data_IF_093550552258
#
_entry.id   IF_093550552258
#
_cell.length_a   1.000
_cell.length_b   1.000
_cell.length_c   1.000
_cell.angle_alpha   90.00
_cell.angle_beta   90.00
_cell.angle_gamma   90.00
#
_symmetry.space_group_name_H-M   'P 1'
#
loop_
_entity.id
_entity.type
_entity.pdbx_description
1 polymer ?
#
# COMPACT_ATOMS: atom_id res chain seq x y z
N UNK A 1 11.86 1.54 -26.46
CA UNK A 1 10.96 0.86 -25.50
C UNK A 1 9.81 1.70 -25.12
N UNK A 2 8.65 1.09 -24.80
CA UNK A 2 7.21 1.67 -24.77
C UNK A 2 6.88 0.68 -23.22
N UNK A 3 7.20 1.51 -21.97
CA UNK A 3 6.60 0.88 -20.31
C UNK A 3 5.31 1.75 -20.03
N UNK A 4 4.55 0.64 -19.17
CA UNK A 4 3.86 1.40 -18.47
C UNK A 4 3.60 1.34 -17.05
N UNK A 5 3.51 2.24 -16.39
CA UNK A 5 3.90 1.71 -14.67
C UNK A 5 2.54 2.21 -14.14
N UNK A 6 1.91 1.03 -12.96
CA UNK A 6 1.38 0.66 -12.48
C UNK A 6 1.33 1.26 -11.27
N UNK A 7 1.40 2.36 -10.32
CA UNK A 7 2.18 2.68 -9.00
C UNK A 7 0.39 2.13 -8.57
N UNK A 8 0.89 1.39 -6.89
CA UNK A 8 -0.01 0.86 -6.26
C UNK A 8 0.44 1.52 -4.34
N UNK A 9 -0.46 1.90 -4.27
CA UNK A 9 -0.76 1.83 -2.66
C UNK A 9 -0.60 0.98 -2.09
N UNK A 10 0.28 0.01 -1.13
CA UNK A 10 0.61 -0.69 -0.36
C UNK A 10 -0.15 -1.00 1.00
N UNK A 11 -0.99 -0.23 1.47
CA UNK A 11 -2.28 0.15 2.57
C UNK A 11 -3.44 0.04 2.29
N UNK A 12 -3.64 0.60 0.44
CA UNK A 12 -5.26 0.23 -0.15
C UNK A 12 -4.63 -0.04 -1.29
N UNK A 13 -4.41 -1.34 -1.74
CA UNK A 13 -4.60 -2.29 -2.58
C UNK A 13 -5.30 -1.79 -3.99
N UNK A 14 -5.81 -1.58 -5.05
CA UNK A 14 -6.74 -1.42 -6.05
C UNK A 14 -6.66 -2.32 -7.39
N UNK A 15 -7.94 -3.47 -6.72
CA UNK A 15 -7.90 -4.46 -7.65
C UNK A 15 -8.08 -4.22 -9.30
N UNK A 16 -9.16 -2.73 -9.70
CA UNK A 16 -9.47 -2.58 -10.82
C UNK A 16 -8.20 -1.86 -11.64
N UNK A 17 -7.01 -1.07 -10.69
CA UNK A 17 -5.69 -0.55 -11.14
C UNK A 17 -4.59 -1.94 -11.96
N UNK A 18 -5.19 -3.03 -11.24
CA UNK A 18 -4.34 -4.27 -11.48
C UNK A 18 -5.36 -4.84 -12.85
N UNK A 19 -6.35 -4.36 -12.78
CA UNK A 19 -6.70 -5.18 -13.85
C UNK A 19 -7.14 -4.63 -15.11
N UNK A 20 -7.10 -3.40 -14.98
CA UNK A 20 -6.68 -1.83 -15.82
C UNK A 20 -5.59 -1.82 -16.60
N UNK A 21 -4.63 -1.49 -15.42
CA UNK A 21 -3.06 -1.67 -16.23
C UNK A 21 -2.61 -2.95 -17.02
N UNK A 22 -3.39 -3.98 -16.60
CA UNK A 22 -2.77 -5.18 -17.70
C UNK A 22 -3.42 -5.36 -18.86
N UNK A 23 -4.45 -4.97 -18.38
CA UNK A 23 -5.67 -4.84 -20.43
C UNK A 23 -4.62 -3.57 -21.09
N UNK A 24 -4.74 -2.18 -20.56
CA UNK A 24 -3.99 -1.78 -21.52
C UNK A 24 -2.43 -2.08 -21.42
N UNK A 25 -1.57 -2.99 -21.23
CA UNK A 25 -0.49 -3.51 -21.45
C UNK A 25 -0.49 -4.24 -22.53
N UNK A 26 -1.73 -5.09 -22.33
CA UNK A 26 -1.70 -6.38 -23.64
C UNK A 26 -2.24 -5.31 -24.82
N UNK A 27 -3.15 -4.49 -25.12
CA UNK A 27 -3.66 -3.67 -25.94
C UNK A 27 -2.64 -3.21 -26.66
N UNK A 28 -1.85 -2.25 -26.04
CA UNK A 28 -0.66 -1.72 -26.48
C UNK A 28 0.26 -2.16 -26.88
N UNK A 29 1.17 -3.41 -26.45
CA UNK A 29 1.83 -4.57 -26.62
C UNK A 29 3.13 -4.01 -26.04
N UNK A 30 2.93 -3.48 -24.52
CA UNK A 30 3.67 -2.77 -23.93
C UNK A 30 4.18 -3.91 -22.55
N UNK A 31 5.56 -2.97 -22.28
CA UNK A 31 5.96 -4.15 -20.57
C UNK A 31 5.13 -3.16 -19.59
N UNK A 32 4.30 -4.15 -18.82
CA UNK A 32 4.11 -3.45 -17.87
C UNK A 32 4.83 -3.76 -16.04
N UNK A 33 4.78 -2.41 -15.35
CA UNK A 33 5.91 -2.69 -14.25
C UNK A 33 4.96 -1.97 -13.20
N UNK A 34 4.55 -2.87 -12.27
CA UNK A 34 4.14 -2.36 -10.55
C UNK A 34 5.24 -2.00 -9.81
N UNK A 35 5.08 -1.00 -9.35
CA UNK A 35 6.06 -0.03 -8.39
C UNK A 35 4.74 -0.19 -7.14
N UNK A 36 5.12 0.07 -5.73
CA UNK A 36 4.22 -0.23 -4.49
C UNK A 36 5.22 0.69 -3.73
N UNK A 37 4.28 1.54 -3.63
CA UNK A 37 5.06 2.92 -2.72
C UNK A 37 5.05 2.31 -1.50
N UNK A 38 6.83 2.82 -0.79
CA UNK A 38 7.14 2.67 0.81
C UNK A 38 7.12 3.68 1.37
N UNK A 39 6.75 4.28 1.99
CA UNK A 39 6.34 5.81 2.53
C UNK A 39 6.52 5.35 4.27
N UNK A 40 7.34 5.52 5.24
CA UNK A 40 7.75 4.96 6.31
C UNK A 40 6.75 5.99 7.32
N UNK A 41 5.85 7.12 6.56
CA UNK A 41 4.82 8.02 7.07
C UNK A 41 3.82 7.95 6.95
N UNK A 42 3.14 6.83 6.07
CA UNK A 42 2.10 6.86 5.40
C UNK A 42 1.93 5.63 6.54
N UNK A 43 0.76 5.73 7.06
CA UNK A 43 0.36 5.00 8.09
C UNK A 43 -1.41 5.04 7.60
N UNK A 44 -2.10 3.51 7.54
CA UNK A 44 -3.49 3.33 7.57
C UNK A 44 -4.24 4.39 8.78
N UNK A 45 -3.74 4.81 9.89
CA UNK A 45 -3.94 5.26 11.25
C UNK A 45 -3.73 6.69 11.31
N UNK A 46 -3.92 7.59 12.59
CA UNK A 46 -3.46 8.76 12.40
C UNK A 46 -2.80 8.73 13.86
N UNK A 47 -1.79 8.35 14.18
CA UNK A 47 -0.65 8.11 14.79
C UNK A 47 -1.11 9.49 16.00
N UNK A 48 -1.41 10.77 15.77
CA UNK A 48 -1.78 11.48 16.85
C UNK A 48 -2.93 11.23 17.64
N UNK A 49 -3.85 11.04 16.87
CA UNK A 49 -4.98 10.74 17.24
C UNK A 49 -5.01 9.20 18.64
N UNK A 50 -4.12 8.46 18.48
CA UNK A 50 -3.80 7.18 18.73
C UNK A 50 -3.52 7.88 20.04
N UNK A 51 -2.13 8.21 20.31
CA UNK A 51 -1.52 9.21 21.48
C UNK A 51 -2.39 9.88 22.25
N UNK A 52 -3.33 10.26 21.44
CA UNK A 52 -4.57 11.61 22.45
C UNK A 52 -5.87 10.67 23.31
N UNK A 53 -5.90 9.48 22.28
CA UNK A 53 -7.25 8.83 23.07
C UNK A 53 -6.50 7.49 23.97
N UNK A 54 -5.27 6.75 24.17
CA UNK A 54 -5.20 5.60 24.17
C UNK A 54 -4.38 6.04 25.47
N UNK A 55 -3.76 7.00 26.13
CA UNK A 55 -2.88 7.28 27.75
C UNK A 55 -1.74 6.78 27.34
N UNK A 56 -1.55 5.75 28.77
CA UNK A 56 -0.33 4.96 28.71
C UNK A 56 -0.15 3.85 27.81
N UNK A 57 -1.11 3.31 27.12
CA UNK A 57 -1.09 2.19 26.29
C UNK A 57 -1.07 2.43 24.69
N UNK A 58 -0.94 3.49 24.52
CA UNK A 58 -0.71 4.34 23.17
C UNK A 58 0.71 3.53 22.33
N UNK A 59 1.54 3.41 22.91
CA UNK A 59 2.72 2.92 21.92
C UNK A 59 2.47 1.33 22.00
N UNK A 60 1.92 1.11 22.92
CA UNK A 60 1.08 -0.68 22.66
C UNK A 60 0.36 -1.16 21.71
N UNK A 61 -0.59 0.11 21.02
CA UNK A 61 -1.36 0.26 20.23
C UNK A 61 -0.64 0.90 19.07
N UNK A 62 0.15 1.72 19.06
CA UNK A 62 0.68 1.64 17.72
C UNK A 62 1.68 0.87 17.55
N UNK A 63 2.01 0.34 17.86
CA UNK A 63 3.05 -1.19 17.56
C UNK A 63 2.26 -2.46 16.51
N UNK A 64 0.76 -2.44 17.55
CA UNK A 64 0.06 -3.68 16.89
C UNK A 64 -0.47 -3.11 15.73
N UNK A 65 -0.43 -1.39 15.04
CA UNK A 65 -1.55 -0.96 14.03
C UNK A 65 -0.32 -0.75 13.26
N UNK A 66 0.92 -0.83 13.55
CA UNK A 66 2.40 -0.65 12.44
C UNK A 66 2.71 -2.14 11.79
N UNK A 67 2.26 -3.35 12.97
CA UNK A 67 2.59 -4.23 13.04
C UNK A 67 1.42 -4.96 11.55
N UNK A 68 0.39 -4.75 11.75
CA UNK A 68 -0.93 -4.72 10.97
C UNK A 68 -0.73 -3.97 9.74
N UNK A 69 -0.18 -3.04 9.29
CA UNK A 69 -0.15 -1.98 8.07
C UNK A 69 1.13 -2.64 7.55
N UNK A 70 2.11 -3.44 8.08
CA UNK A 70 3.52 -3.98 7.58
C UNK A 70 3.24 -5.74 6.73
N UNK A 71 2.12 -6.15 7.79
CA UNK A 71 1.36 -7.04 7.15
C UNK A 71 0.24 -6.76 5.82
N UNK A 72 -0.65 -5.67 5.90
CA UNK A 72 -0.99 -5.26 4.39
C UNK A 72 -0.56 -4.63 3.44
N UNK A 73 1.06 -4.14 3.83
CA UNK A 73 2.12 -4.18 2.24
C UNK A 73 2.86 -5.49 2.24
N UNK A 74 2.90 -6.44 2.91
CA UNK A 74 3.42 -7.52 2.48
C UNK A 74 2.43 -8.34 1.44
N UNK A 75 1.40 -8.78 1.84
CA UNK A 75 0.20 -8.82 1.45
C UNK A 75 0.08 -8.69 -0.65
N UNK A 76 0.10 -6.40 -0.57
CA UNK A 76 -0.58 -6.59 -1.42
C UNK A 76 1.06 -6.85 -2.88
N UNK A 77 2.04 -6.80 -2.49
CA UNK A 77 3.45 -7.33 -3.02
C UNK A 77 3.60 -8.64 -3.25
N UNK A 78 2.85 -9.42 -2.71
CA UNK A 78 3.19 -10.85 -3.04
C UNK A 78 1.87 -11.28 -4.10
N UNK A 79 1.28 -10.52 -5.00
CA UNK A 79 0.51 -10.87 -5.63
C UNK A 79 1.07 -10.91 -7.13
#
# INVERSE_FOLDING_TARGET
MKKIIAAFDSLRFSESTLAYSIMLARQLNVHLVAVFMNDITYSSYNRYKVLAESGDDAYREIEKLDEEDAKCRKASRCL
#
